data_IF_495383814800
#
_entry.id   IF_495383814800
#
_cell.length_a   1.000
_cell.length_b   1.000
_cell.length_c   1.000
_cell.angle_alpha   90.00
_cell.angle_beta   90.00
_cell.angle_gamma   90.00
#
_symmetry.space_group_name_H-M   'P 1'
#
loop_
_entity.id
_entity.type
_entity.pdbx_description
1 polymer ?
#
# COMPACT_ATOMS: atom_id res chain seq x y z
N UNK A 1 23.51 13.37 10.85
CA UNK A 1 22.20 12.40 11.42
C UNK A 1 22.14 12.77 13.00
N UNK A 2 23.28 11.65 13.36
CA UNK A 2 23.26 11.34 14.89
C UNK A 2 23.18 12.42 15.93
N UNK A 3 24.62 13.37 15.31
CA UNK A 3 24.88 14.68 16.08
C UNK A 3 24.07 16.03 16.12
N UNK A 4 22.68 15.70 14.65
CA UNK A 4 21.45 16.31 14.64
C UNK A 4 20.81 15.59 15.76
N UNK A 5 20.54 14.50 15.94
CA UNK A 5 19.58 14.06 16.82
C UNK A 5 19.72 14.50 17.80
N UNK A 6 21.07 14.38 18.82
CA UNK A 6 21.50 14.83 19.89
C UNK A 6 21.33 16.23 19.91
N UNK A 7 21.38 17.26 19.28
CA UNK A 7 21.36 18.30 18.98
C UNK A 7 19.89 18.97 19.16
N UNK A 8 19.05 18.04 18.67
CA UNK A 8 17.20 18.49 18.58
C UNK A 8 16.88 17.44 20.14
N UNK A 9 17.50 16.36 20.45
CA UNK A 9 16.89 15.73 21.74
C UNK A 9 17.43 16.43 23.15
N UNK A 10 18.64 17.26 22.73
CA UNK A 10 19.04 18.35 23.65
C UNK A 10 18.07 19.60 23.86
N UNK A 11 16.92 19.85 23.44
CA UNK A 11 16.38 20.98 23.17
C UNK A 11 15.12 20.74 23.75
N UNK A 12 14.96 19.24 24.04
CA UNK A 12 13.32 19.07 24.35
C UNK A 12 12.87 17.88 24.90
N UNK A 13 12.66 17.81 26.30
CA UNK A 13 12.14 16.88 27.04
C UNK A 13 12.35 15.06 26.83
N UNK A 14 11.33 14.99 25.80
CA UNK A 14 11.25 13.80 25.02
C UNK A 14 10.81 13.95 23.80
N UNK A 15 10.63 13.00 22.87
CA UNK A 15 10.26 13.52 21.63
C UNK A 15 10.05 11.59 20.73
N UNK A 16 9.40 12.24 19.78
CA UNK A 16 8.93 10.68 18.74
C UNK A 16 9.74 10.86 17.28
N UNK A 17 10.08 9.40 17.01
CA UNK A 17 11.08 9.05 16.17
C UNK A 17 9.94 10.00 14.51
N UNK A 18 9.14 10.47 14.58
CA UNK A 18 8.69 11.06 13.48
C UNK A 18 8.85 12.26 13.46
N UNK A 19 8.55 12.89 14.50
CA UNK A 19 8.66 14.16 15.55
C UNK A 19 10.30 14.64 15.06
N UNK A 20 10.97 14.09 15.89
CA UNK A 20 12.79 14.01 15.49
C UNK A 20 12.70 13.94 13.77
N UNK A 21 11.99 13.02 13.21
CA UNK A 21 13.10 12.81 11.90
C UNK A 21 12.36 14.51 11.01
N UNK A 22 11.05 14.68 11.37
CA UNK A 22 10.81 16.04 10.73
C UNK A 22 11.31 17.05 11.51
N UNK A 23 12.08 17.33 12.44
CA UNK A 23 12.77 18.46 12.75
C UNK A 23 13.96 18.20 12.09
N UNK A 24 14.82 17.10 12.02
CA UNK A 24 16.17 17.33 11.75
C UNK A 24 16.24 17.01 10.22
N UNK A 25 15.03 16.62 9.48
CA UNK A 25 14.46 17.33 8.21
C UNK A 25 15.40 15.84 7.44
N UNK A 26 15.11 14.72 8.33
CA UNK A 26 15.77 13.34 7.57
C UNK A 26 14.69 12.76 7.55
N UNK A 27 14.28 11.10 6.68
CA UNK A 27 13.71 9.76 6.27
C UNK A 27 13.94 9.59 7.85
N UNK A 28 12.26 9.02 7.96
CA UNK A 28 11.79 8.71 9.17
C UNK A 28 12.56 7.03 9.79
N UNK A 29 12.53 6.15 8.76
CA UNK A 29 13.00 5.20 8.67
C UNK A 29 14.69 5.09 8.92
N UNK A 30 15.65 5.84 8.86
CA UNK A 30 17.03 6.19 9.13
C UNK A 30 17.16 6.69 10.35
N UNK A 31 16.34 7.63 10.83
CA UNK A 31 15.99 8.46 12.01
C UNK A 31 15.67 6.71 13.15
N UNK A 32 14.71 6.26 12.92
CA UNK A 32 14.42 5.36 13.40
C UNK A 32 15.90 3.73 13.73
N UNK A 33 16.40 4.07 12.41
CA UNK A 33 17.58 2.99 12.57
C UNK A 33 18.68 3.41 13.42
N UNK A 34 18.61 5.03 13.40
CA UNK A 34 19.73 5.62 14.05
C UNK A 34 19.53 5.53 15.95
N UNK A 35 17.94 5.63 15.69
CA UNK A 35 17.58 6.05 17.57
C UNK A 35 17.90 4.30 17.89
N UNK A 36 17.75 3.40 17.37
CA UNK A 36 18.01 1.95 17.75
C UNK A 36 19.31 1.82 17.94
N UNK A 37 20.07 2.25 17.13
CA UNK A 37 21.72 2.03 17.56
C UNK A 37 22.00 2.84 18.76
N UNK A 38 21.49 4.34 18.88
CA UNK A 38 22.04 5.31 20.02
C UNK A 38 21.31 5.07 21.17
N UNK A 39 20.39 3.76 20.81
CA UNK A 39 19.32 2.66 22.11
C UNK A 39 20.82 2.04 22.24
N UNK A 40 20.84 1.25 22.08
CA UNK A 40 22.32 0.29 21.93
C UNK A 40 23.50 0.75 22.43
N UNK A 41 23.99 1.64 22.06
CA UNK A 41 24.86 2.57 22.94
C UNK A 41 25.07 3.15 23.70
N UNK A 42 23.24 2.85 24.36
CA UNK A 42 23.24 3.78 25.80
C UNK A 42 22.85 5.42 25.84
N UNK A 43 23.20 6.01 24.47
CA UNK A 43 23.05 7.51 24.28
C UNK A 43 21.53 7.90 24.41
N UNK A 44 20.17 7.20 23.96
CA UNK A 44 18.81 7.57 23.76
C UNK A 44 18.53 6.46 25.04
N UNK A 45 17.54 6.73 25.73
CA UNK A 45 16.05 5.89 26.12
C UNK A 45 15.01 6.23 26.04
N UNK A 46 14.09 5.44 25.67
CA UNK A 46 13.10 5.47 25.10
C UNK A 46 12.07 4.80 26.18
N UNK A 47 10.62 5.20 26.06
CA UNK A 47 9.62 5.23 26.80
C UNK A 47 8.55 4.55 26.15
N UNK A 48 7.56 3.69 25.71
CA UNK A 48 6.29 3.28 25.49
C UNK A 48 5.02 3.75 25.32
N UNK A 49 4.72 5.18 24.68
CA UNK A 49 3.58 5.85 24.60
C UNK A 49 2.56 4.81 24.71
N UNK A 50 1.64 5.49 25.90
CA UNK A 50 0.25 5.05 26.42
C UNK A 50 -0.61 5.53 25.61
N UNK A 51 -1.63 4.61 24.96
CA UNK A 51 -3.00 4.78 24.10
C UNK A 51 -2.28 4.71 22.60
N UNK A 52 -1.39 4.75 22.30
CA UNK A 52 -0.69 5.49 20.86
C UNK A 52 0.18 3.80 19.73
N UNK A 53 -0.52 2.66 20.40
CA UNK A 53 0.06 1.76 19.64
C UNK A 53 1.80 1.53 19.85
N UNK A 54 2.39 1.30 18.76
CA UNK A 54 3.53 0.84 18.90
C UNK A 54 4.80 2.08 18.52
N UNK A 55 4.57 3.38 18.87
CA UNK A 55 5.25 4.50 19.12
C UNK A 55 6.14 4.64 20.47
N UNK A 56 7.04 5.11 20.41
CA UNK A 56 8.15 5.46 21.37
C UNK A 56 8.38 6.72 21.56
N UNK A 57 8.23 7.53 23.18
CA UNK A 57 9.00 8.73 23.03
C UNK A 57 10.75 8.37 23.45
N UNK A 58 11.46 8.88 22.86
CA UNK A 58 13.06 9.37 22.80
C UNK A 58 13.42 10.30 23.68
N UNK A 59 14.58 10.12 24.29
CA UNK A 59 15.18 11.48 24.72
C UNK A 59 16.75 11.15 25.58
N UNK A 60 17.52 12.01 25.59
CA UNK A 60 19.07 11.73 26.21
C UNK A 60 19.03 11.04 27.40
N UNK A 61 20.03 10.22 27.83
CA UNK A 61 20.68 9.75 28.61
C UNK A 61 21.31 10.41 29.19
N UNK A 62 20.82 10.13 31.35
CA UNK A 62 21.26 11.67 31.88
C UNK A 62 22.73 12.03 31.84
N UNK A 63 23.48 10.82 30.86
CA UNK A 63 25.05 10.82 31.23
C UNK A 63 25.45 12.01 30.13
N UNK A 64 24.30 12.37 29.06
CA UNK A 64 24.85 13.31 27.57
C UNK A 64 23.93 14.72 27.55
N UNK A 65 23.17 14.76 28.94
CA UNK A 65 22.27 16.01 29.13
C UNK A 65 22.99 16.96 29.93
N UNK A 66 23.48 17.85 29.30
CA UNK A 66 24.12 19.34 29.63
C UNK A 66 23.28 19.86 30.69
N UNK A 67 23.97 20.07 31.32
CA UNK A 67 23.44 20.24 32.64
C UNK A 67 22.67 21.52 32.94
N UNK A 68 21.36 21.45 32.46
CA UNK A 68 20.10 22.29 32.65
C UNK A 68 20.25 23.01 33.97
N UNK A 69 20.52 24.51 34.22
CA UNK A 69 19.87 25.01 35.44
C UNK A 69 18.87 25.00 35.95
N UNK A 70 18.90 24.12 37.29
CA UNK A 70 17.68 23.85 38.22
C UNK A 70 17.04 25.79 38.58
N UNK A 71 16.07 25.60 37.74
CA UNK A 71 14.74 26.95 38.42
C UNK A 71 14.24 26.10 39.20
N UNK A 72 14.54 26.48 40.72
CA UNK A 72 13.82 26.56 41.56
C UNK A 72 12.85 27.36 42.20
N UNK A 73 11.76 27.33 42.13
CA UNK A 73 11.00 28.50 42.68
C UNK A 73 11.14 29.66 44.09
N UNK A 74 11.88 30.45 43.45
CA UNK A 74 12.02 31.66 44.53
C UNK A 74 11.07 33.03 44.29
N UNK A 75 10.32 32.67 45.63
CA UNK A 75 9.29 33.78 45.75
C UNK A 75 9.80 34.79 45.14
N UNK A 76 9.30 36.15 44.36
CA UNK A 76 9.02 37.33 44.25
C UNK A 76 8.62 38.24 44.94
N UNK A 77 9.52 38.58 45.94
CA UNK A 77 9.78 40.18 46.64
C UNK A 77 9.49 41.28 45.65
N UNK A 78 8.19 41.84 45.51
CA UNK A 78 7.97 43.29 44.89
C UNK A 78 9.19 44.06 45.33
N UNK A 79 9.82 44.50 44.29
CA UNK A 79 10.58 45.70 44.24
C UNK A 79 10.14 46.16 43.75
N UNK A 80 9.38 47.42 43.67
CA UNK A 80 8.97 48.54 42.67
C UNK A 80 10.03 49.23 42.55
N UNK A 81 11.04 49.41 41.34
CA UNK A 81 11.60 50.15 40.69
C UNK A 81 11.16 50.52 39.75
N UNK A 82 10.55 51.86 39.64
CA UNK A 82 10.02 52.60 38.55
C UNK A 82 10.90 53.45 37.38
N UNK A 83 10.64 52.19 36.21
CA UNK A 83 11.78 52.75 34.82
C UNK A 83 11.02 53.16 34.67
N UNK A 84 11.86 54.59 33.81
CA UNK A 84 11.71 55.66 32.94
C UNK A 84 10.83 55.56 31.87
N UNK A 85 9.37 56.03 31.66
CA UNK A 85 8.81 55.49 30.84
C UNK A 85 9.62 56.46 29.75
N UNK A 86 10.44 54.91 28.40
CA UNK A 86 10.95 55.49 27.44
C UNK A 86 9.37 56.20 26.26
N UNK A 87 9.82 57.51 25.89
CA UNK A 87 9.18 57.92 25.21
C UNK A 87 9.15 57.22 23.50
N UNK A 88 8.63 56.67 23.32
CA UNK A 88 8.50 55.90 22.16
C UNK A 88 8.48 56.80 21.38
N UNK A 89 9.47 56.91 20.32
CA UNK A 89 9.07 57.97 18.67
C UNK A 89 8.14 57.99 18.24
N UNK A 90 7.08 58.66 17.66
CA UNK A 90 6.21 58.35 16.94
C UNK A 90 6.37 57.60 15.56
N UNK A 91 7.62 58.06 14.76
CA UNK A 91 7.83 57.26 13.64
C UNK A 91 8.13 55.86 14.09
N UNK A 92 9.03 55.23 15.26
CA UNK A 92 9.56 53.88 15.63
C UNK A 92 7.90 53.61 15.99
N UNK A 93 6.96 54.10 16.31
CA UNK A 93 5.81 53.26 17.13
C UNK A 93 4.86 52.91 15.72
N UNK A 94 5.09 53.93 14.83
CA UNK A 94 4.55 53.17 13.33
C UNK A 94 5.51 52.51 12.57
N UNK A 95 6.23 52.31 12.90
CA UNK A 95 7.29 51.48 12.38
C UNK A 95 6.83 49.79 12.96
N UNK A 96 6.76 49.82 14.03
CA UNK A 96 6.38 48.20 15.16
C UNK A 96 4.53 48.02 14.44
N UNK A 97 3.96 48.99 14.31
CA UNK A 97 3.17 48.78 13.93
C UNK A 97 2.32 48.11 12.31
N UNK A 98 3.05 48.70 11.76
CA UNK A 98 3.16 48.03 10.64
C UNK A 98 3.77 46.29 10.71
N UNK A 99 5.03 46.17 11.19
CA UNK A 99 5.87 44.59 11.58
C UNK A 99 4.51 43.89 11.80
N UNK A 100 3.82 44.68 12.53
CA UNK A 100 2.82 43.81 13.87
C UNK A 100 2.06 43.73 12.83
N UNK A 101 1.28 43.98 11.53
CA UNK A 101 0.30 43.97 11.08
C UNK A 101 0.60 43.11 9.60
N UNK A 102 2.37 43.04 9.32
CA UNK A 102 2.25 41.98 8.43
C UNK A 102 2.88 40.79 9.39
N UNK A 103 3.17 40.80 10.29
CA UNK A 103 3.50 39.37 11.23
C UNK A 103 1.57 38.75 11.19
N UNK A 104 1.09 39.33 11.60
CA UNK A 104 -0.68 39.13 11.69
C UNK A 104 -1.14 38.58 10.45
N UNK A 105 -0.35 39.27 9.03
CA UNK A 105 -0.74 38.40 8.04
C UNK A 105 -0.34 37.18 7.53
N UNK A 106 0.91 37.33 8.10
CA UNK A 106 1.23 35.73 7.97
C UNK A 106 1.07 34.77 8.47
N UNK A 107 0.44 34.99 9.78
CA UNK A 107 0.00 33.95 11.18
C UNK A 107 -1.33 33.78 10.49
N UNK A 108 -2.12 34.27 9.80
CA UNK A 108 -3.50 33.94 8.86
C UNK A 108 -3.37 33.10 7.41
N UNK A 109 -1.94 33.62 7.03
CA UNK A 109 -2.00 32.96 5.88
C UNK A 109 -1.46 31.65 6.20
N UNK A 110 -0.17 31.73 7.48
CA UNK A 110 0.02 30.17 7.93
C UNK A 110 -0.98 29.09 8.45
N UNK A 111 -1.66 29.92 9.11
CA UNK A 111 -3.31 29.10 9.61
C UNK A 111 -4.56 28.85 8.77
N UNK A 112 -4.24 29.41 7.47
CA UNK A 112 -4.99 29.18 6.28
C UNK A 112 -4.25 27.78 5.90
N UNK A 113 -3.29 27.70 5.42
CA UNK A 113 -1.93 26.48 4.80
C UNK A 113 -2.56 25.74 5.59
N UNK A 114 -1.86 25.67 7.19
CA UNK A 114 -2.55 24.17 8.10
C UNK A 114 -3.59 24.02 7.98
N UNK A 115 -4.77 24.49 7.71
CA UNK A 115 -6.12 23.96 8.10
C UNK A 115 -6.78 23.18 5.92
N UNK A 116 -6.10 23.77 5.53
CA UNK A 116 -6.06 22.79 3.86
C UNK A 116 -5.52 22.16 4.18
N UNK A 117 -4.18 21.91 4.75
CA UNK A 117 -3.46 20.88 4.55
C UNK A 117 -3.79 19.53 5.45
N UNK A 118 -4.72 19.92 7.04
CA UNK A 118 -5.46 19.16 7.62
C UNK A 118 -6.69 18.34 6.93
N UNK A 119 -7.22 19.08 6.21
CA UNK A 119 -8.53 18.85 5.39
C UNK A 119 -7.81 17.97 4.40
N UNK A 120 -6.55 18.20 3.55
CA UNK A 120 -5.89 16.60 2.42
C UNK A 120 -6.17 15.99 3.42
N UNK A 121 -4.90 15.86 4.41
CA UNK A 121 -4.84 14.47 5.40
C UNK A 121 -5.69 13.62 5.49
N UNK A 122 -7.26 14.36 6.05
CA UNK A 122 -8.18 14.06 6.36
C UNK A 122 -8.99 12.77 5.13
N UNK A 123 -8.98 13.65 4.17
CA UNK A 123 -9.04 12.93 2.69
C UNK A 123 -8.18 11.86 2.42
N UNK A 124 -7.14 11.77 2.61
CA UNK A 124 -6.12 11.13 2.27
C UNK A 124 -6.17 9.52 3.17
N UNK A 125 -6.67 9.86 4.79
CA UNK A 125 -6.80 8.67 5.59
C UNK A 125 -8.21 8.24 5.31
N UNK A 126 -9.35 8.97 4.93
CA UNK A 126 -10.73 8.32 4.21
C UNK A 126 -10.15 7.50 3.41
N UNK A 127 -9.54 8.13 1.64
CA UNK A 127 -9.34 7.03 0.57
C UNK A 127 -8.46 5.74 0.74
N UNK A 128 -7.14 6.17 2.00
CA UNK A 128 -6.44 5.04 2.57
C UNK A 128 -7.26 4.13 3.40
N UNK A 129 -8.14 4.58 3.66
CA UNK A 129 -9.07 3.33 4.91
C UNK A 129 -9.68 2.29 3.66
N UNK A 130 -10.89 2.91 2.76
CA UNK A 130 -11.20 2.73 1.78
C UNK A 130 -10.57 1.92 0.77
N UNK A 131 -9.00 2.14 0.87
CA UNK A 131 -8.24 1.25 -0.25
C UNK A 131 -8.13 -0.21 1.04
N UNK A 132 -7.75 0.23 2.07
CA UNK A 132 -7.34 -1.38 2.67
C UNK A 132 -8.53 -2.62 2.64
N UNK A 133 -10.18 -1.46 2.74
CA UNK A 133 -11.03 -2.40 2.81
C UNK A 133 -10.93 -3.53 1.73
N UNK A 134 -11.09 -2.36 0.60
CA UNK A 134 -10.90 -3.09 -0.83
C UNK A 134 -10.00 -3.84 -1.00
N UNK A 135 -8.77 -3.95 -0.65
CA UNK A 135 -7.50 -4.81 -0.69
C UNK A 135 -7.49 -5.93 0.26
N UNK A 136 -8.55 -6.00 1.38
CA UNK A 136 -8.56 -7.07 2.26
C UNK A 136 -9.85 -7.99 1.23
N UNK A 137 -10.94 -7.33 0.26
CA UNK A 137 -12.02 -8.12 0.18
C UNK A 137 -11.32 -8.96 -1.43
N UNK A 138 -10.57 -7.79 -1.85
CA UNK A 138 -9.80 -8.69 -3.40
C UNK A 138 -8.82 -9.94 -2.62
N UNK A 139 -8.08 -9.66 -1.51
CA UNK A 139 -7.62 -10.94 -0.44
C UNK A 139 -8.30 -12.49 -0.64
N UNK A 140 -9.69 -11.72 -0.25
CA UNK A 140 -10.71 -12.83 0.40
C UNK A 140 -11.08 -13.88 -1.35
N UNK A 141 -10.99 -12.64 -2.12
CA UNK A 141 -11.38 -12.88 -3.22
C UNK A 141 -10.70 -14.16 -3.91
N UNK A 142 -9.08 -13.65 -3.70
CA UNK A 142 -8.16 -14.21 -4.39
C UNK A 142 -8.26 -16.00 -3.55
N UNK A 143 -8.22 -16.25 -2.13
CA UNK A 143 -8.15 -17.21 -1.52
C UNK A 143 -9.21 -17.99 -1.69
N UNK A 144 -10.37 -17.39 -2.23
CA UNK A 144 -11.63 -18.27 -2.12
C UNK A 144 -11.34 -18.58 -4.01
N UNK A 145 -10.64 -18.11 -4.73
CA UNK A 145 -10.23 -18.65 -6.53
C UNK A 145 -9.83 -19.50 -5.94
N UNK A 146 -8.65 -19.73 -5.54
CA UNK A 146 -7.42 -20.56 -5.79
C UNK A 146 -7.72 -21.80 -4.69
N UNK A 147 -8.56 -21.74 -3.64
CA UNK A 147 -9.03 -22.52 -2.99
C UNK A 147 -10.24 -23.69 -4.26
N UNK A 148 -11.15 -22.88 -4.71
CA UNK A 148 -12.20 -23.16 -6.05
C UNK A 148 -11.09 -24.13 -7.20
N UNK A 149 -10.29 -23.69 -7.46
CA UNK A 149 -9.49 -24.15 -8.46
C UNK A 149 -8.57 -25.42 -7.81
N UNK A 150 -8.09 -25.36 -6.80
CA UNK A 150 -7.31 -26.60 -6.34
C UNK A 150 -8.58 -28.11 -5.87
N UNK A 151 -10.07 -27.04 -5.95
CA UNK A 151 -11.27 -27.86 -5.72
C UNK A 151 -11.24 -28.53 -7.25
N UNK A 152 -11.19 -27.83 -8.15
CA UNK A 152 -11.51 -28.15 -9.45
C UNK A 152 -10.36 -29.26 -10.05
N UNK A 153 -9.16 -29.07 -9.61
CA UNK A 153 -8.09 -29.59 -9.80
C UNK A 153 -7.89 -31.11 -9.34
N UNK A 154 -8.37 -31.32 -8.46
CA UNK A 154 -8.70 -32.57 -7.40
C UNK A 154 -9.62 -33.48 -7.98
N UNK A 155 -10.93 -32.49 -8.54
CA UNK A 155 -11.83 -33.49 -9.18
C UNK A 155 -11.74 -33.73 -10.45
N UNK A 156 -10.78 -32.89 -11.38
CA UNK A 156 -10.29 -33.32 -12.35
C UNK A 156 -9.54 -34.72 -12.51
N UNK A 157 -8.95 -34.67 -11.51
CA UNK A 157 -7.41 -35.73 -11.26
C UNK A 157 -8.44 -37.02 -10.71
N UNK A 158 -9.69 -36.92 -9.57
CA UNK A 158 -10.08 -38.03 -9.59
C UNK A 158 -11.25 -38.66 -10.94
N UNK A 159 -11.53 -37.80 -11.18
CA UNK A 159 -12.63 -38.09 -13.29
C UNK A 159 -11.51 -38.63 -13.88
N UNK A 160 -9.83 -38.02 -13.76
CA UNK A 160 -9.25 -38.99 -14.52
C UNK A 160 -8.30 -40.15 -14.23
N UNK A 161 -8.32 -40.33 -12.94
CA UNK A 161 -8.03 -41.49 -12.04
C UNK A 161 -8.54 -42.94 -12.52
N UNK A 162 -10.02 -42.27 -12.66
CA UNK A 162 -11.27 -43.54 -12.83
C UNK A 162 -10.30 -45.02 -13.17
N UNK A 163 -10.38 -44.58 -14.33
CA UNK A 163 -9.67 -45.92 -14.51
C UNK A 163 -8.50 -45.53 -15.52
N UNK A 164 -7.12 -46.43 -15.22
CA UNK A 164 -5.89 -46.60 -16.67
C UNK A 164 -6.37 -47.07 -17.47
N UNK A 165 -7.43 -47.62 -17.65
CA UNK A 165 -8.18 -47.70 -19.07
C UNK A 165 -9.56 -46.45 -19.42
N UNK A 166 -9.59 -45.70 -18.62
CA UNK A 166 -10.02 -44.60 -19.05
C UNK A 166 -9.40 -43.82 -20.46
N UNK A 167 -9.66 -44.48 -21.56
CA UNK A 167 -9.47 -44.15 -23.15
C UNK A 167 -10.49 -42.62 -22.83
N UNK A 168 -10.50 -41.59 -22.81
CA UNK A 168 -11.74 -40.97 -23.07
C UNK A 168 -12.29 -41.44 -24.49
N UNK A 169 -13.54 -42.57 -24.19
CA UNK A 169 -14.45 -42.37 -25.43
C UNK A 169 -13.99 -41.63 -26.71
N UNK A 170 -12.86 -41.96 -27.49
CA UNK A 170 -12.41 -41.58 -28.86
C UNK A 170 -13.89 -41.14 -29.69
N UNK A 171 -14.49 -39.80 -29.13
CA UNK A 171 -15.85 -39.39 -29.87
C UNK A 171 -14.89 -38.10 -30.38
N UNK A 172 -14.93 -38.19 -31.59
CA UNK A 172 -14.98 -37.22 -32.83
C UNK A 172 -16.16 -36.86 -33.43
N UNK A 173 -16.39 -35.56 -33.08
CA UNK A 173 -17.41 -34.64 -33.04
C UNK A 173 -17.35 -34.62 -35.07
N UNK A 174 -17.92 -34.55 -35.80
CA UNK A 174 -17.88 -33.25 -37.40
C UNK A 174 -19.04 -32.32 -37.05
N UNK A 175 -18.78 -31.38 -37.01
CA UNK A 175 -19.38 -30.22 -37.36
C UNK A 175 -19.68 -29.25 -38.53
N UNK A 176 -20.73 -29.48 -39.65
CA UNK A 176 -20.95 -28.53 -40.87
C UNK A 176 -21.60 -27.61 -40.51
N UNK A 177 -21.19 -26.23 -41.38
CA UNK A 177 -21.98 -25.44 -41.55
C UNK A 177 -23.76 -25.55 -41.53
N UNK A 178 -24.19 -26.74 -42.35
CA UNK A 178 -25.73 -26.79 -42.48
C UNK A 178 -26.15 -28.17 -41.97
N UNK A 179 -25.25 -28.90 -41.69
CA UNK A 179 -25.22 -30.17 -40.98
C UNK A 179 -25.21 -30.27 -39.77
N UNK A 180 -26.02 -31.03 -39.45
CA UNK A 180 -26.16 -31.31 -37.83
C UNK A 180 -24.91 -31.68 -37.34
N UNK A 181 -24.35 -31.48 -36.10
CA UNK A 181 -23.11 -32.25 -35.15
C UNK A 181 -23.38 -33.46 -35.37
N UNK A 182 -22.78 -34.39 -35.80
CA UNK A 182 -22.71 -35.73 -35.56
C UNK A 182 -21.32 -36.48 -34.49
N UNK A 183 -21.59 -37.21 -33.63
CA UNK A 183 -20.52 -37.81 -32.92
C UNK A 183 -20.38 -39.20 -33.49
N UNK A 184 -18.50 -39.93 -33.51
CA UNK A 184 -18.44 -40.91 -34.07
C UNK A 184 -17.53 -41.32 -33.32
N UNK A 185 -17.53 -42.76 -33.00
CA UNK A 185 -16.66 -43.67 -32.57
C UNK A 185 -15.67 -43.78 -32.96
N UNK A 186 -14.84 -43.75 -34.29
CA UNK A 186 -13.64 -43.92 -34.97
C UNK A 186 -13.73 -42.82 -35.64
N UNK A 187 -12.10 -42.36 -35.75
CA UNK A 187 -11.91 -41.47 -36.80
C UNK A 187 -11.68 -41.58 -38.54
N UNK A 188 -11.56 -42.68 -38.78
CA UNK A 188 -12.11 -42.94 -40.02
C UNK A 188 -14.16 -42.89 -40.47
N UNK A 189 -14.48 -42.87 -39.47
CA UNK A 189 -15.80 -42.42 -39.45
C UNK A 189 -16.52 -40.88 -39.46
N UNK A 190 -15.51 -40.41 -39.09
CA UNK A 190 -15.42 -38.83 -38.79
C UNK A 190 -15.16 -38.31 -40.08
N UNK A 191 -13.67 -38.51 -40.58
CA UNK A 191 -13.27 -38.56 -42.17
C UNK A 191 -14.27 -39.21 -43.28
N UNK A 192 -14.89 -40.14 -43.48
CA UNK A 192 -15.78 -40.37 -44.51
C UNK A 192 -16.98 -38.86 -44.20
N UNK A 193 -17.48 -38.59 -43.23
CA UNK A 193 -18.30 -37.71 -42.95
C UNK A 193 -18.14 -36.49 -43.20
N UNK A 194 -16.83 -36.07 -42.74
CA UNK A 194 -16.28 -34.79 -42.99
C UNK A 194 -16.19 -35.02 -44.74
N UNK A 195 -15.24 -35.74 -45.64
CA UNK A 195 -15.31 -36.09 -46.44
C UNK A 195 -16.56 -35.75 -47.61
N UNK A 196 -16.94 -36.51 -47.32
CA UNK A 196 -18.75 -36.60 -47.51
C UNK A 196 -19.60 -34.71 -47.54
N UNK A 197 -19.52 -34.12 -46.61
CA UNK A 197 -19.85 -33.07 -46.29
C UNK A 197 -19.62 -31.89 -47.21
N UNK A 198 -17.91 -32.11 -47.61
CA UNK A 198 -17.07 -31.20 -48.25
C UNK A 198 -17.56 -31.09 -49.54
N UNK A 199 -17.65 -32.39 -50.37
CA UNK A 199 -18.47 -33.16 -51.72
C UNK A 199 -19.79 -32.88 -52.01
N UNK A 200 -20.35 -33.28 -51.34
CA UNK A 200 -21.65 -32.93 -51.48
C UNK A 200 -22.78 -31.24 -50.89
N UNK A 201 -21.93 -31.23 -50.14
CA UNK A 201 -22.87 -29.78 -49.70
C UNK A 201 -21.75 -28.68 -49.58
N UNK A 202 -20.94 -28.84 -49.99
CA UNK A 202 -19.98 -27.62 -50.48
C UNK A 202 -19.31 -27.05 -49.06
N UNK A 203 -19.69 -27.74 -47.89
CA UNK A 203 -18.99 -27.24 -46.72
C UNK A 203 -17.74 -27.01 -46.75
N UNK A 204 -17.29 -25.80 -46.28
CA UNK A 204 -15.78 -24.59 -46.28
C UNK A 204 -15.26 -25.40 -45.34
N UNK A 205 -15.90 -25.56 -43.95
CA UNK A 205 -14.90 -26.12 -42.65
C UNK A 205 -15.88 -26.94 -42.23
N UNK A 206 -15.23 -28.34 -41.72
CA UNK A 206 -16.11 -29.47 -41.25
C UNK A 206 -14.89 -29.47 -40.25
N UNK A 207 -15.13 -29.34 -38.95
CA UNK A 207 -14.60 -29.38 -37.67
C UNK A 207 -14.35 -30.94 -37.45
N UNK A 208 -13.39 -31.85 -36.76
CA UNK A 208 -13.32 -32.95 -36.33
C UNK A 208 -12.30 -32.35 -35.18
N UNK A 209 -13.19 -32.23 -33.66
CA UNK A 209 -12.88 -32.41 -32.39
C UNK A 209 -12.05 -34.18 -32.11
N UNK A 210 -10.87 -34.31 -31.75
CA UNK A 210 -10.39 -35.39 -30.94
C UNK A 210 -10.74 -35.29 -29.49
N UNK A 211 -10.75 -36.67 -29.29
CA UNK A 211 -10.26 -36.33 -27.71
C UNK A 211 -9.36 -35.46 -27.28
N UNK A 212 -9.55 -33.96 -26.61
CA UNK A 212 -8.76 -32.96 -26.52
C UNK A 212 -8.11 -32.38 -27.40
N UNK A 213 -8.19 -30.96 -28.16
CA UNK A 213 -7.62 -29.94 -28.04
C UNK A 213 -7.69 -29.23 -29.55
N UNK A 214 -7.46 -30.66 -30.78
CA UNK A 214 -7.44 -30.00 -31.65
C UNK A 214 -8.44 -29.74 -32.56
N UNK A 215 -8.65 -28.59 -33.48
CA UNK A 215 -9.70 -28.06 -34.48
C UNK A 215 -9.04 -28.52 -35.92
N UNK A 216 -9.60 -29.41 -36.66
CA UNK A 216 -8.79 -29.63 -37.83
C UNK A 216 -10.05 -29.22 -39.27
N UNK A 217 -9.65 -28.80 -40.30
CA UNK A 217 -10.75 -28.44 -41.28
C UNK A 217 -10.44 -29.80 -41.94
N UNK A 218 -12.25 -30.72 -42.60
CA UNK A 218 -12.15 -31.34 -43.04
C UNK A 218 -11.57 -31.87 -44.43
N UNK A 219 -11.11 -31.36 -45.08
CA UNK A 219 -10.42 -30.91 -45.92
C UNK A 219 -8.93 -30.55 -45.87
N UNK A 220 -8.07 -30.57 -44.95
CA UNK A 220 -6.42 -30.61 -43.83
C UNK A 220 -5.84 -31.63 -43.15
N UNK A 221 -7.51 -32.64 -42.87
CA UNK A 221 -6.95 -34.11 -42.49
C UNK A 221 -6.60 -35.29 -43.26
N UNK A 222 -5.21 -35.49 -42.77
CA UNK A 222 -4.44 -36.28 -43.26
C UNK A 222 -4.15 -37.67 -42.48
N UNK A 223 -4.71 -38.59 -42.86
CA UNK A 223 -4.29 -40.14 -42.24
C UNK A 223 -2.49 -40.09 -42.36
N UNK A 224 -2.07 -40.08 -40.31
CA UNK A 224 -0.59 -40.06 -40.41
C UNK A 224 -0.19 -41.84 -40.81
#
# INVERSE_FOLDING_TARGET
MREDIVKYLGTVQQSTAKVIALKVGMDHLDVARELNHMLNDGLVEREKKHGAGNEYYYWLSRTERAPETQSQPVALEAKTDSAPATVIDPVEHKFMERQIAALQNHVDDLTARRDAAAAERLQIETERDELKVENDALKRAVAKLRENNSALERRIDELTIVDAEFKPNEVYVTVGRYAKPKRHKTIEKAQRRASQLVRSEKESEVLVCEPVGRVVRGSEWRPN
#
